data_IF_585297200582
#
_entry.id   IF_585297200582
#
_cell.length_a   1.000
_cell.length_b   1.000
_cell.length_c   1.000
_cell.angle_alpha   90.00
_cell.angle_beta   90.00
_cell.angle_gamma   90.00
#
_symmetry.space_group_name_H-M   'P 1'
#
loop_
_entity.id
_entity.type
_entity.pdbx_description
1 polymer ?
#
# COMPACT_ATOMS: atom_id res chain seq x y z
N UNK A 1 -16.65 2.92 -9.76
CA UNK A 1 -15.42 2.64 -8.55
C UNK A 1 -14.90 3.94 -8.49
N UNK A 2 -15.54 5.14 -7.75
CA UNK A 2 -14.70 6.32 -7.77
C UNK A 2 -14.63 6.93 -6.36
N UNK A 3 -15.43 5.73 -4.85
CA UNK A 3 -14.89 6.32 -3.84
C UNK A 3 -13.34 5.87 -3.38
N UNK A 4 -13.05 7.33 -3.02
CA UNK A 4 -11.96 6.95 -2.20
C UNK A 4 -12.26 6.01 -0.93
N UNK A 5 -10.62 5.34 -0.99
CA UNK A 5 -10.45 3.94 -0.23
C UNK A 5 -9.80 4.66 1.23
N UNK A 6 -8.50 3.82 1.64
CA UNK A 6 -7.90 3.22 2.81
C UNK A 6 -6.59 4.72 2.38
N UNK A 7 -6.36 4.76 1.26
CA UNK A 7 -4.97 5.90 0.87
C UNK A 7 -5.14 6.85 0.75
N UNK A 8 -4.15 7.52 1.00
CA UNK A 8 -4.31 9.23 0.44
C UNK A 8 -3.06 9.72 -0.43
N UNK A 9 -2.82 8.84 -1.67
CA UNK A 9 -1.52 9.30 -2.49
C UNK A 9 -1.94 10.25 -3.79
N UNK A 10 -1.27 11.08 -3.86
CA UNK A 10 -1.15 11.92 -4.75
C UNK A 10 -0.80 12.15 -5.61
N UNK A 11 0.56 11.07 -6.09
CA UNK A 11 1.59 11.57 -7.12
C UNK A 11 1.10 10.38 -8.34
N UNK A 12 1.58 11.23 -9.33
CA UNK A 12 1.08 10.07 -10.80
C UNK A 12 2.32 10.51 -11.37
N UNK A 13 2.94 9.58 -12.48
CA UNK A 13 3.65 9.36 -13.42
C UNK A 13 2.88 9.29 -15.04
N UNK A 14 3.73 10.04 -15.71
CA UNK A 14 3.50 10.21 -16.79
C UNK A 14 4.44 9.78 -17.79
N UNK A 15 4.63 8.98 -18.82
CA UNK A 15 5.80 8.67 -19.69
C UNK A 15 5.24 9.72 -21.17
N UNK A 16 6.26 10.21 -21.42
CA UNK A 16 5.83 11.37 -22.52
C UNK A 16 6.09 10.81 -23.98
N UNK A 17 7.23 10.16 -24.17
CA UNK A 17 7.05 8.99 -25.16
C UNK A 17 8.18 7.85 -25.25
N UNK A 18 8.21 7.16 -27.13
CA UNK A 18 8.86 6.28 -26.53
C UNK A 18 10.09 6.08 -26.74
N UNK A 19 10.90 7.03 -25.99
CA UNK A 19 12.13 7.09 -25.80
C UNK A 19 12.17 6.88 -24.18
N UNK A 20 11.29 7.17 -23.30
CA UNK A 20 11.46 6.40 -22.14
C UNK A 20 11.03 7.70 -21.25
N UNK A 21 11.68 8.87 -21.64
CA UNK A 21 11.53 10.47 -21.15
C UNK A 21 10.31 10.39 -20.34
N UNK A 22 10.41 10.36 -18.82
CA UNK A 22 8.97 10.67 -18.05
C UNK A 22 9.01 11.52 -16.88
N UNK A 23 7.93 12.10 -16.99
CA UNK A 23 8.06 12.70 -15.38
C UNK A 23 6.72 12.46 -14.55
N UNK A 24 6.93 12.92 -12.84
CA UNK A 24 6.20 12.89 -12.12
C UNK A 24 5.68 13.82 -11.86
N UNK A 25 4.34 14.27 -11.01
CA UNK A 25 3.68 15.35 -10.23
C UNK A 25 3.03 15.12 -9.17
N UNK A 26 3.32 15.37 -7.77
CA UNK A 26 2.98 15.36 -6.60
C UNK A 26 2.60 16.46 -5.65
N UNK A 27 1.88 16.36 -5.22
CA UNK A 27 1.13 17.24 -4.22
C UNK A 27 1.05 17.18 -3.11
N UNK A 28 1.82 17.71 -2.37
CA UNK A 28 1.94 17.42 -0.87
C UNK A 28 1.02 18.16 0.00
N UNK A 29 0.07 17.18 -0.58
CA UNK A 29 -1.42 17.74 0.68
C UNK A 29 -1.83 16.43 1.38
N UNK A 30 -2.62 16.76 2.14
CA UNK A 30 -3.22 15.77 3.25
C UNK A 30 -4.80 15.87 3.63
N UNK A 31 -5.29 17.25 3.11
CA UNK A 31 -6.86 17.76 2.75
C UNK A 31 -7.56 16.86 2.17
N UNK A 32 -8.98 16.80 2.63
CA UNK A 32 -10.21 15.97 1.35
C UNK A 32 -9.36 16.80 -0.25
N UNK A 33 -9.36 16.20 -1.33
CA UNK A 33 -9.39 16.47 -2.22
C UNK A 33 -9.98 15.40 -3.26
N UNK A 34 -10.22 16.46 -5.10
CA UNK A 34 -10.33 15.41 -5.83
C UNK A 34 -9.41 15.60 -6.96
N UNK A 35 -9.02 14.52 -7.69
CA UNK A 35 -8.14 14.54 -9.10
C UNK A 35 -8.86 14.22 -10.05
N UNK A 36 -9.10 15.03 -10.99
CA UNK A 36 -10.05 15.17 -12.20
C UNK A 36 -9.30 14.91 -13.72
N UNK A 37 -9.31 14.10 -14.75
CA UNK A 37 -8.76 13.63 -15.64
C UNK A 37 -9.55 14.23 -16.54
N UNK A 38 -8.79 14.94 -17.46
CA UNK A 38 -10.07 15.56 -18.90
C UNK A 38 -9.42 15.17 -20.06
N UNK A 39 -10.10 14.93 -21.50
CA UNK A 39 -9.35 14.59 -22.26
C UNK A 39 -8.51 14.99 -23.21
N UNK A 40 -7.76 16.72 -22.72
CA UNK A 40 -7.08 17.79 -23.46
C UNK A 40 -5.80 17.39 -22.80
N UNK A 41 -5.59 16.24 -22.34
CA UNK A 41 -4.48 15.75 -21.24
C UNK A 41 -4.64 16.67 -20.32
N UNK A 42 -5.26 16.69 -19.14
CA UNK A 42 -5.29 17.99 -18.53
C UNK A 42 -5.73 17.16 -16.84
N UNK A 43 -5.32 17.59 -15.97
CA UNK A 43 -5.14 16.70 -14.65
C UNK A 43 -5.28 18.28 -13.64
N UNK A 44 -6.62 17.88 -12.70
CA UNK A 44 -6.91 19.03 -12.18
C UNK A 44 -7.07 18.86 -11.14
N UNK A 45 -6.19 19.34 -9.87
CA UNK A 45 -6.57 19.61 -8.23
C UNK A 45 -7.03 20.51 -7.99
N UNK A 46 -8.64 19.62 -6.96
CA UNK A 46 -9.34 20.44 -5.93
C UNK A 46 -9.43 20.16 -4.69
N UNK A 47 -8.59 20.80 -3.63
CA UNK A 47 -8.25 20.79 -2.54
C UNK A 47 -9.10 21.39 -1.62
N UNK A 48 -10.17 20.96 -0.59
CA UNK A 48 -10.42 22.00 0.75
C UNK A 48 -9.81 22.17 1.50
N UNK A 49 -8.51 22.46 1.64
CA UNK A 49 -7.18 23.48 2.69
C UNK A 49 -6.19 23.11 2.32
N UNK A 50 -5.23 23.73 3.31
CA UNK A 50 -4.17 23.77 3.44
C UNK A 50 -3.14 24.34 1.82
N UNK A 51 -2.28 24.03 1.84
CA UNK A 51 -1.37 24.90 0.54
C UNK A 51 -1.18 24.27 -1.15
N UNK A 52 -0.81 24.49 -1.63
CA UNK A 52 -0.68 23.73 -2.86
C UNK A 52 0.85 23.86 -3.10
N UNK A 53 1.43 22.76 -2.45
CA UNK A 53 3.06 22.71 -2.49
C UNK A 53 3.04 21.47 -3.63
N UNK A 54 3.29 21.61 -4.64
CA UNK A 54 3.99 20.71 -6.01
C UNK A 54 5.21 20.56 -5.88
N UNK A 55 5.55 18.99 -6.39
CA UNK A 55 7.27 19.13 -6.74
C UNK A 55 6.63 18.32 -8.01
N UNK A 56 7.69 18.50 -9.13
CA UNK A 56 7.63 18.28 -10.70
C UNK A 56 8.83 17.41 -10.63
N UNK A 57 9.47 16.09 -10.83
CA UNK A 57 10.33 15.19 -10.85
C UNK A 57 10.12 14.74 -12.29
N UNK A 58 11.61 14.75 -13.19
CA UNK A 58 11.67 14.58 -14.38
C UNK A 58 12.81 12.91 -14.09
N UNK A 59 12.57 12.18 -14.99
CA UNK A 59 13.46 11.37 -15.20
C UNK A 59 13.73 10.61 -16.99
N UNK A 60 14.82 10.28 -17.22
CA UNK A 60 15.17 9.87 -18.31
C UNK A 60 14.53 8.18 -18.82
N UNK A 61 13.71 7.54 -17.18
CA UNK A 61 13.27 6.94 -17.47
C UNK A 61 11.87 6.80 -16.35
N UNK A 62 10.47 5.56 -16.85
CA UNK A 62 9.69 5.78 -15.41
C UNK A 62 10.21 5.85 -14.38
N UNK A 63 11.15 4.42 -13.86
CA UNK A 63 11.68 4.51 -13.30
C UNK A 63 12.45 5.25 -12.08
N UNK A 64 13.39 6.23 -13.08
CA UNK A 64 14.47 7.50 -12.89
C UNK A 64 13.10 8.08 -12.49
N UNK A 65 11.96 8.35 -12.40
CA UNK A 65 11.11 9.14 -11.95
C UNK A 65 10.35 8.71 -10.63
N UNK A 66 10.23 7.69 -10.70
CA UNK A 66 9.97 6.65 -9.49
C UNK A 66 10.49 6.84 -8.02
N UNK A 67 12.88 6.78 -9.07
CA UNK A 67 13.09 6.57 -8.18
C UNK A 67 13.71 8.50 -7.37
N UNK A 68 13.70 9.35 -7.97
CA UNK A 68 13.43 10.64 -7.44
C UNK A 68 12.39 10.90 -6.30
N UNK A 69 11.37 10.52 -7.11
CA UNK A 69 9.95 10.40 -5.83
C UNK A 69 9.84 10.06 -4.68
N UNK A 70 11.07 9.01 -4.34
CA UNK A 70 11.33 7.99 -3.47
C UNK A 70 12.30 8.91 -2.46
N UNK A 71 13.20 9.34 -3.20
CA UNK A 71 13.90 10.57 -2.82
C UNK A 71 13.62 11.54 -2.19
N UNK A 72 12.56 12.08 -1.78
CA UNK A 72 12.06 12.97 -2.00
C UNK A 72 11.01 12.55 -1.12
N UNK A 73 10.65 11.18 -0.54
CA UNK A 73 9.34 11.46 0.28
C UNK A 73 9.89 10.27 1.25
N UNK A 74 11.07 9.98 0.66
CA UNK A 74 11.43 8.64 1.83
C UNK A 74 11.65 7.13 1.48
N UNK A 75 12.44 6.44 1.03
CA UNK A 75 12.58 5.53 0.51
C UNK A 75 12.20 4.08 1.42
N UNK A 76 11.93 3.37 0.38
CA UNK A 76 10.97 1.72 1.98
C UNK A 76 12.39 1.05 2.32
N UNK A 77 12.01 0.77 3.46
CA UNK A 77 12.38 -0.16 4.24
C UNK A 77 12.90 -1.27 3.71
N UNK A 78 14.07 -2.01 4.00
CA UNK A 78 14.43 -3.25 3.46
C UNK A 78 13.46 -4.26 4.47
N UNK A 79 12.80 -5.16 3.74
CA UNK A 79 11.68 -5.98 4.78
C UNK A 79 12.77 -7.49 5.25
N UNK A 80 12.27 -7.70 6.50
CA UNK A 80 12.89 -8.56 7.40
C UNK A 80 12.30 -10.10 6.30
N UNK A 81 13.80 -10.78 6.21
CA UNK A 81 13.81 -12.14 5.02
C UNK A 81 12.27 -12.48 5.27
N UNK A 82 12.33 -13.27 6.03
CA UNK A 82 10.77 -14.00 6.25
C UNK A 82 9.67 -13.38 6.08
N UNK A 83 9.30 -11.84 5.93
CA UNK A 83 8.95 -11.26 5.50
C UNK A 83 8.08 -11.36 3.64
N UNK A 84 8.85 -12.03 3.10
CA UNK A 84 8.97 -12.51 1.42
C UNK A 84 8.58 -13.41 1.89
N UNK A 85 8.04 -14.50 2.44
CA UNK A 85 7.40 -15.79 2.55
C UNK A 85 6.20 -15.87 2.47
N UNK A 86 5.61 -16.81 2.50
CA UNK A 86 4.16 -17.19 2.35
C UNK A 86 3.17 -17.02 3.38
N UNK A 87 2.02 -16.27 3.55
CA UNK A 87 1.59 -15.68 4.41
C UNK A 87 0.05 -16.25 4.93
N UNK A 88 -0.37 -16.96 5.89
CA UNK A 88 -1.82 -17.20 6.21
C UNK A 88 -2.62 -16.72 6.74
N UNK A 89 -3.70 -16.24 6.78
CA UNK A 89 -4.47 -15.44 7.58
C UNK A 89 -5.83 -15.95 6.85
N UNK A 90 -6.92 -15.26 8.27
CA UNK A 90 -8.07 -15.51 7.90
C UNK A 90 -9.35 -14.20 8.84
N UNK A 91 -10.05 -13.81 8.88
CA UNK A 91 -10.62 -12.90 9.60
C UNK A 91 -11.80 -14.11 10.53
N UNK A 92 -11.56 -14.59 11.50
CA UNK A 92 -12.46 -15.51 12.53
C UNK A 92 -11.94 -16.91 11.80
N UNK A 93 -10.96 -17.03 12.29
CA UNK A 93 -10.89 -18.49 12.79
C UNK A 93 -11.70 -19.13 13.94
N UNK A 94 -11.87 -18.42 15.07
CA UNK A 94 -13.03 -18.40 15.88
C UNK A 94 -12.39 -19.82 17.04
N UNK A 95 -11.08 -20.00 16.91
CA UNK A 95 -10.43 -20.78 18.57
C UNK A 95 -9.24 -21.50 17.64
N UNK A 96 -8.19 -21.19 19.00
CA UNK A 96 -7.00 -21.30 18.99
C UNK A 96 -6.77 -23.05 17.97
N UNK A 97 -8.13 -23.89 18.53
CA UNK A 97 -7.91 -25.12 17.62
C UNK A 97 -7.92 -25.01 16.24
N UNK A 98 -8.98 -24.34 15.41
CA UNK A 98 -9.19 -24.10 14.30
C UNK A 98 -7.49 -23.36 13.89
N UNK A 99 -6.76 -22.41 14.38
CA UNK A 99 -5.87 -21.76 13.70
C UNK A 99 -4.65 -23.30 13.92
N UNK A 100 -4.46 -24.43 14.80
CA UNK A 100 -3.33 -24.63 14.70
C UNK A 100 -3.94 -26.32 13.58
N UNK A 101 -5.24 -26.57 13.59
CA UNK A 101 -5.15 -27.55 12.66
C UNK A 101 -5.41 -27.24 11.30
N UNK A 102 -5.37 -25.54 10.86
CA UNK A 102 -5.42 -25.09 9.95
C UNK A 102 -3.79 -24.95 9.06
N UNK A 103 -2.61 -24.96 10.58
CA UNK A 103 -1.46 -24.81 10.17
C UNK A 103 -1.07 -25.98 9.67
N UNK A 104 -1.27 -27.13 10.53
CA UNK A 104 -1.18 -28.56 11.03
C UNK A 104 -1.34 -28.99 9.53
N UNK A 105 -2.77 -28.58 9.01
CA UNK A 105 -2.96 -29.19 7.03
C UNK A 105 -2.11 -28.70 6.28
N UNK A 106 -1.42 -27.49 6.60
CA UNK A 106 -0.88 -26.29 5.55
C UNK A 106 0.60 -27.31 5.57
N UNK A 107 1.21 -27.51 6.85
CA UNK A 107 2.40 -28.08 7.25
C UNK A 107 2.72 -30.00 6.39
N UNK A 108 1.37 -30.61 6.50
CA UNK A 108 1.50 -31.94 6.67
C UNK A 108 1.41 -32.05 5.15
N UNK A 109 1.41 -31.31 3.87
CA UNK A 109 2.06 -31.52 2.72
C UNK A 109 2.99 -30.43 1.93
N UNK A 110 4.09 -29.75 3.46
CA UNK A 110 4.94 -29.00 3.20
C UNK A 110 4.49 -27.73 1.99
N UNK A 111 3.50 -27.42 2.33
CA UNK A 111 3.39 -26.56 1.76
C UNK A 111 4.72 -25.01 2.16
N UNK A 112 5.36 -24.15 1.40
CA UNK A 112 6.23 -23.19 1.72
C UNK A 112 5.25 -22.28 2.32
N UNK A 113 5.61 -22.48 3.71
CA UNK A 113 4.66 -21.47 4.73
C UNK A 113 5.40 -20.60 6.22
N UNK A 114 5.39 -19.51 6.06
CA UNK A 114 6.30 -18.57 6.68
C UNK A 114 5.85 -17.99 8.10
N UNK A 115 4.51 -17.27 7.77
CA UNK A 115 3.92 -16.58 8.77
C UNK A 115 2.40 -16.52 8.97
N UNK A 116 1.66 -17.14 10.50
CA UNK A 116 0.55 -17.10 10.62
C UNK A 116 -0.02 -16.11 11.13
N UNK A 117 -0.67 -15.56 10.52
CA UNK A 117 -1.49 -14.38 11.22
C UNK A 117 -3.20 -14.86 11.89
N UNK A 118 -3.40 -13.93 13.30
CA UNK A 118 -4.46 -14.12 13.75
C UNK A 118 -5.00 -12.89 14.03
N UNK A 119 -6.23 -12.75 13.10
CA UNK A 119 -7.19 -11.55 13.00
C UNK A 119 -7.73 -11.39 14.10
N UNK A 120 -8.36 -10.47 14.90
CA UNK A 120 -9.49 -9.74 16.19
C UNK A 120 -9.95 -10.76 16.97
N UNK A 121 -9.98 -12.21 16.20
CA UNK A 121 -11.03 -12.87 17.04
C UNK A 121 -9.83 -13.49 18.03
N UNK A 122 -8.53 -13.61 17.69
CA UNK A 122 -7.38 -14.20 18.82
C UNK A 122 -7.69 -13.08 20.28
N UNK A 123 -8.42 -11.77 20.06
CA UNK A 123 -8.32 -11.12 21.36
C UNK A 123 -9.75 -11.70 21.94
N UNK A 124 -9.47 -11.34 23.86
CA UNK A 124 -10.96 -11.06 24.69
C UNK A 124 -11.87 -9.85 24.02
N UNK A 125 -12.74 -10.05 23.59
CA UNK A 125 -13.52 -9.33 22.71
C UNK A 125 -13.19 -7.85 21.93
N UNK A 126 -12.31 -8.48 21.26
CA UNK A 126 -11.43 -7.39 19.89
C UNK A 126 -11.01 -6.56 20.85
N UNK A 127 -10.69 -6.68 22.11
CA UNK A 127 -9.77 -5.42 22.80
C UNK A 127 -8.13 -5.55 22.43
N UNK A 128 -7.51 -4.80 22.05
CA UNK A 128 -5.83 -4.86 21.64
C UNK A 128 -5.28 -5.16 22.94
N UNK A 129 -4.04 -5.61 22.68
CA UNK A 129 -3.55 -6.57 23.95
C UNK A 129 -3.84 -7.33 24.90
N UNK A 130 -4.78 -8.24 24.43
CA UNK A 130 -5.66 -9.26 25.06
C UNK A 130 -5.50 -10.27 24.48
N UNK A 131 -5.73 -11.96 25.18
CA UNK A 131 -5.79 -13.13 24.39
C UNK A 131 -6.97 -13.91 25.04
N UNK A 132 -8.21 -14.43 23.92
CA UNK A 132 -8.97 -14.78 24.74
C UNK A 132 -8.46 -16.40 25.28
N UNK A 133 -9.15 -16.54 26.69
CA UNK A 133 -8.08 -17.49 27.51
C UNK A 133 -8.95 -18.46 27.45
#
# INVERSE_FOLDING_TARGET
GTHNLYGHYTFFLCLEDNSGKSFGVFLMNSNAMEVTIQPAPAVTYRTIGGILDFYILLGDTPEGVVHEFLELIGRPVIPPYWSLGFQLSRWDYGSLEEVKRTVERNRAIDLPYDIQYTDIDYMEDKKDFTYDA
#
